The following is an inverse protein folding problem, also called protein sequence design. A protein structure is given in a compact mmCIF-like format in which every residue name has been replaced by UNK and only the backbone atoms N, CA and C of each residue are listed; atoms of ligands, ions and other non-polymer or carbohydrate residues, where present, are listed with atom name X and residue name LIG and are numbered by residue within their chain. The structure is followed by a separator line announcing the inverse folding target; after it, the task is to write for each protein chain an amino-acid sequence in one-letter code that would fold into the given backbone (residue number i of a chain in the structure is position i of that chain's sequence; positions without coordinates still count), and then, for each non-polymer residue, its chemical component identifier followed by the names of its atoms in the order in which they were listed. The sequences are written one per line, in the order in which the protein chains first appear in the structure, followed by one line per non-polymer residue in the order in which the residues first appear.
data_IF_738650538147
#
_entry.id   IF_738650538147
#
_cell.length_a   1.000
_cell.length_b   1.000
_cell.length_c   1.000
_cell.angle_alpha   90.00
_cell.angle_beta   90.00
_cell.angle_gamma   90.00
#
_symmetry.space_group_name_H-M   'P 1'
#
loop_
_entity.id
_entity.type
_entity.pdbx_description
1 polymer ?
#
# COMPACT_ATOMS: atom_id res chain seq x y z
N UNK A 1 1.83 10.82 18.36
CA UNK A 1 2.58 11.55 18.17
C UNK A 1 4.47 10.74 17.36
N UNK A 2 4.48 11.49 16.17
CA UNK A 2 5.69 10.87 15.89
C UNK A 2 7.05 10.52 16.55
N UNK A 3 7.29 8.98 16.48
CA UNK A 3 8.62 8.37 16.64
C UNK A 3 9.77 9.42 16.58
N UNK A 4 10.95 9.36 17.41
CA UNK A 4 12.23 10.07 16.97
C UNK A 4 12.48 10.19 15.85
N UNK A 5 13.03 8.78 15.34
CA UNK A 5 12.77 8.38 13.75
C UNK A 5 12.56 8.87 12.42
N UNK A 6 10.70 9.08 13.06
CA UNK A 6 10.31 9.48 12.53
C UNK A 6 9.86 10.49 11.62
N UNK A 7 10.78 11.78 13.05
CA UNK A 7 10.68 13.16 13.00
C UNK A 7 12.21 13.63 11.69
N UNK A 8 13.17 12.77 12.08
CA UNK A 8 14.36 12.72 11.20
C UNK A 8 14.32 12.31 9.68
N UNK A 9 13.18 11.34 9.30
CA UNK A 9 12.49 11.00 8.11
C UNK A 9 12.17 12.09 7.36
N UNK A 10 11.44 12.73 8.01
CA UNK A 10 10.33 14.17 7.59
C UNK A 10 10.95 15.00 7.57
N UNK A 11 12.29 15.40 8.06
CA UNK A 11 12.78 16.37 7.83
C UNK A 11 13.99 16.35 7.26
N UNK A 12 14.70 15.38 6.72
CA UNK A 12 15.12 14.84 5.23
C UNK A 12 14.08 14.38 4.19
N UNK A 13 13.14 14.06 4.05
CA UNK A 13 12.26 14.50 2.90
C UNK A 13 12.19 15.50 2.65
N UNK A 14 12.02 16.84 3.61
CA UNK A 14 11.79 18.58 3.93
C UNK A 14 13.00 19.16 2.88
N UNK A 15 14.02 18.54 3.53
CA UNK A 15 15.13 18.96 2.70
C UNK A 15 15.62 18.99 1.66
N UNK A 16 15.52 17.83 0.95
CA UNK A 16 15.85 17.38 0.39
C UNK A 16 15.17 18.02 -1.60
N UNK A 17 16.33 17.76 -2.26
CA UNK A 17 16.01 18.99 -3.35
C UNK A 17 16.00 17.91 -4.85
N UNK A 18 17.60 17.58 -4.81
CA UNK A 18 17.15 16.48 -6.08
C UNK A 18 16.75 15.09 -6.48
N UNK A 19 16.98 14.57 -7.34
CA UNK A 19 16.29 13.56 -7.29
C UNK A 19 16.97 11.82 -6.52
N UNK A 20 18.25 12.34 -6.44
CA UNK A 20 18.92 11.45 -5.90
C UNK A 20 18.69 11.36 -4.16
N UNK A 21 18.67 12.95 -3.68
CA UNK A 21 18.88 13.50 -2.32
C UNK A 21 17.28 12.86 -2.42
N UNK A 22 16.11 13.09 -3.04
CA UNK A 22 14.75 12.30 -2.54
C UNK A 22 14.46 10.79 -2.73
N UNK A 23 15.46 10.44 -3.74
CA UNK A 23 15.38 9.26 -3.26
C UNK A 23 15.61 8.29 -2.06
N UNK A 24 17.38 8.72 -1.32
CA UNK A 24 17.63 8.62 -0.12
C UNK A 24 17.20 8.94 0.73
N UNK A 25 16.34 10.16 0.95
CA UNK A 25 15.49 10.14 1.75
C UNK A 25 14.29 9.75 1.67
N UNK A 26 13.53 8.94 1.15
CA UNK A 26 12.44 8.19 0.70
C UNK A 26 13.01 6.72 1.48
N UNK A 27 14.08 6.78 0.99
CA UNK A 27 14.82 5.12 1.82
C UNK A 27 14.72 5.14 3.17
N UNK A 28 14.43 6.63 3.65
CA UNK A 28 14.66 6.23 5.40
C UNK A 28 13.19 6.18 5.96
N UNK A 29 12.08 6.45 5.39
CA UNK A 29 11.00 5.74 5.67
C UNK A 29 10.43 4.05 6.56
N UNK A 30 11.76 3.38 5.67
CA UNK A 30 11.68 2.13 6.24
C UNK A 30 12.72 2.05 7.09
N UNK A 31 12.89 2.28 8.67
CA UNK A 31 13.98 2.11 9.89
C UNK A 31 13.78 0.49 10.16
N UNK A 32 13.05 0.16 10.02
CA UNK A 32 13.21 -1.47 10.64
C UNK A 32 13.39 -2.31 9.30
N UNK A 33 13.82 -1.74 7.42
CA UNK A 33 13.91 -2.48 6.87
C UNK A 33 14.99 -2.14 5.89
N UNK A 34 16.11 -3.24 6.01
CA UNK A 34 17.45 -2.66 5.22
C UNK A 34 17.56 -3.25 4.04
N UNK A 35 17.24 -2.49 3.03
CA UNK A 35 17.50 -3.38 1.58
C UNK A 35 18.99 -4.13 1.15
N UNK A 36 18.42 -5.15 0.47
CA UNK A 36 19.62 -5.98 0.08
C UNK A 36 20.73 -5.82 -0.77
N UNK A 37 20.42 -4.19 -1.11
CA UNK A 37 21.81 -4.23 -1.30
C UNK A 37 21.74 -3.85 -3.15
N UNK A 38 20.93 -3.49 -3.38
CA UNK A 38 20.20 -3.46 -5.01
C UNK A 38 19.97 -2.17 -5.71
N UNK A 39 19.44 -1.12 -4.82
CA UNK A 39 18.33 -0.58 -4.95
C UNK A 39 16.97 -0.47 -5.37
N UNK A 40 16.32 0.39 -6.01
CA UNK A 40 15.25 0.31 -6.37
C UNK A 40 15.00 0.66 -8.04
N UNK A 41 15.43 -0.54 -9.17
CA UNK A 41 15.59 0.19 -10.53
C UNK A 41 14.48 0.98 -11.07
N UNK A 42 12.93 0.77 -10.69
CA UNK A 42 12.02 1.24 -10.98
C UNK A 42 12.11 2.83 -10.25
N UNK A 43 12.69 3.08 -8.93
CA UNK A 43 12.41 4.97 -8.50
C UNK A 43 13.96 5.03 -9.70
N UNK A 44 14.87 4.83 -10.13
CA UNK A 44 16.41 5.31 -10.47
C UNK A 44 15.78 5.75 -11.73
N UNK A 45 14.50 5.32 -12.79
CA UNK A 45 14.11 5.61 -13.71
C UNK A 45 13.51 6.77 -13.56
N UNK A 46 12.91 7.09 -12.57
CA UNK A 46 12.05 8.81 -12.05
C UNK A 46 13.21 9.44 -11.67
N UNK A 47 14.38 8.84 -10.64
CA UNK A 47 15.63 10.08 -10.21
C UNK A 47 16.11 11.05 -11.64
N UNK A 48 16.57 10.12 -12.46
CA UNK A 48 17.06 10.72 -13.63
C UNK A 48 16.33 11.58 -14.76
N UNK A 49 14.80 10.91 -14.64
CA UNK A 49 14.30 11.57 -16.08
C UNK A 49 12.80 12.02 -15.78
N UNK A 50 12.68 12.22 -14.33
CA UNK A 50 11.10 12.86 -13.54
C UNK A 50 11.18 13.19 -12.37
N UNK A 51 12.18 13.79 -11.71
CA UNK A 51 12.30 13.59 -10.01
C UNK A 51 11.43 14.27 -9.52
N UNK A 52 10.60 15.39 -9.84
CA UNK A 52 9.34 15.56 -9.57
C UNK A 52 8.14 14.89 -9.36
N UNK A 53 7.99 13.96 -10.20
CA UNK A 53 7.18 12.63 -9.71
C UNK A 53 7.81 11.68 -8.70
N UNK A 54 8.86 11.61 -8.11
CA UNK A 54 9.44 11.08 -6.88
C UNK A 54 9.11 12.25 -5.77
N UNK A 55 9.08 13.69 -6.40
CA UNK A 55 9.11 15.07 -5.22
C UNK A 55 7.48 14.50 -4.50
N UNK A 56 6.57 14.42 -5.38
CA UNK A 56 4.92 14.36 -5.35
C UNK A 56 4.76 13.24 -4.01
N UNK A 57 5.44 11.85 -4.24
CA UNK A 57 5.08 10.93 -2.88
C UNK A 57 6.10 11.22 -1.88
N UNK A 58 7.14 11.40 -2.44
CA UNK A 58 8.66 10.87 -1.21
C UNK A 58 8.20 12.27 -0.36
N UNK A 59 7.96 13.56 -0.48
CA UNK A 59 7.76 14.69 0.06
C UNK A 59 6.27 15.48 0.53
N UNK A 60 5.46 15.42 -0.51
CA UNK A 60 4.37 15.73 -0.43
C UNK A 60 2.72 15.24 0.75
N UNK A 61 3.11 13.84 0.28
CA UNK A 61 2.41 13.18 0.40
C UNK A 61 3.09 12.39 1.69
N UNK A 62 3.94 11.85 1.71
CA UNK A 62 4.08 10.93 2.46
C UNK A 62 4.54 11.78 4.18
N UNK A 63 5.09 12.99 3.99
CA UNK A 63 5.24 13.75 4.82
C UNK A 63 4.10 14.07 5.77
N UNK A 64 3.28 14.48 4.99
CA UNK A 64 1.93 14.24 5.94
C UNK A 64 0.95 12.97 6.39
N UNK A 65 1.77 12.06 5.68
CA UNK A 65 1.39 10.95 5.95
C UNK A 65 1.93 10.49 7.27
N UNK A 66 3.21 10.97 7.74
CA UNK A 66 3.84 10.94 8.63
C UNK A 66 3.89 11.95 10.10
N UNK A 67 3.97 13.11 9.46
CA UNK A 67 2.99 14.31 10.11
C UNK A 67 1.81 14.73 10.86
N UNK A 68 0.88 14.32 10.31
CA UNK A 68 -0.52 14.97 11.01
C UNK A 68 -0.34 13.96 12.09
N UNK A 69 0.13 12.71 12.75
CA UNK A 69 0.28 11.90 13.81
C UNK A 69 -1.49 11.62 14.10
N UNK A 70 -2.18 11.48 13.04
CA UNK A 70 -3.95 11.25 13.62
C UNK A 70 -3.84 9.63 13.84
N UNK A 71 -3.10 9.03 13.45
CA UNK A 71 -2.67 7.66 13.29
C UNK A 71 -1.53 7.17 13.76
N UNK A 72 -1.66 6.52 15.16
CA UNK A 72 -0.12 6.23 15.45
C UNK A 72 0.55 5.29 14.72
N UNK A 73 2.14 5.07 14.82
CA UNK A 73 2.97 4.53 13.90
C UNK A 73 2.40 3.04 13.67
N UNK A 74 2.14 1.91 14.59
CA UNK A 74 1.76 0.98 14.69
C UNK A 74 0.57 0.53 13.73
N UNK A 75 -0.40 1.25 14.12
CA UNK A 75 -1.68 1.40 13.50
C UNK A 75 -1.62 2.02 12.01
N UNK A 76 -0.64 3.06 11.19
CA UNK A 76 -0.40 3.43 10.47
C UNK A 76 -0.30 2.55 9.31
N UNK A 77 1.07 1.88 10.06
CA UNK A 77 2.09 0.60 9.15
C UNK A 77 0.95 -0.41 9.14
N UNK A 78 0.26 -1.23 10.10
CA UNK A 78 -0.65 -2.07 9.81
C UNK A 78 -1.95 -1.90 8.77
N UNK A 79 -2.65 -0.78 9.03
CA UNK A 79 -3.51 -0.61 7.69
C UNK A 79 -2.71 -0.43 6.04
N UNK A 80 -1.16 0.33 6.65
CA UNK A 80 -0.48 0.40 5.12
C UNK A 80 -0.31 -1.32 4.44
N UNK A 81 0.11 -1.99 4.98
CA UNK A 81 0.48 -3.62 5.11
C UNK A 81 -1.54 -4.38 4.15
N UNK A 82 -2.49 -3.67 4.69
CA UNK A 82 -3.26 -4.07 4.25
C UNK A 82 -3.74 -3.80 2.67
N UNK A 83 -3.46 -2.22 2.81
CA UNK A 83 -3.47 -1.52 1.45
C UNK A 83 -2.97 -2.42 0.30
N UNK A 84 -1.51 -2.24 0.79
CA UNK A 84 -0.68 -3.08 -0.29
C UNK A 84 -0.82 -5.02 -0.52
N UNK A 85 -1.79 -5.39 0.19
CA UNK A 85 -1.85 -6.82 -0.05
C UNK A 85 -3.35 -6.72 -1.05
N UNK A 86 -4.27 -5.83 -0.69
CA UNK A 86 -5.49 -5.53 -1.89
C UNK A 86 -5.24 -5.14 -3.20
N UNK A 87 -3.96 -4.20 -3.20
CA UNK A 87 -3.39 -3.87 -4.43
C UNK A 87 -2.73 -5.04 -5.23
N UNK A 88 -2.46 -5.84 -4.64
CA UNK A 88 -1.20 -7.30 -5.24
C UNK A 88 -0.14 -6.36 -5.18
N UNK A 89 0.13 -5.18 -4.60
CA UNK A 89 1.67 -4.81 -4.45
C UNK A 89 2.95 -5.69 -3.30
N UNK A 90 3.05 -6.75 -3.70
CA UNK A 90 3.55 -7.59 -2.54
C UNK A 90 4.89 -7.11 -2.32
N UNK A 91 6.12 -6.18 -3.46
CA UNK A 91 7.22 -5.75 -3.00
C UNK A 91 7.05 -4.49 -2.13
N UNK A 92 5.72 -4.12 -1.59
CA UNK A 92 5.60 -3.03 -0.52
C UNK A 92 4.99 -3.19 1.01
N UNK A 93 4.76 -4.58 0.80
CA UNK A 93 4.14 -5.38 1.79
C UNK A 93 5.34 -5.58 2.72
N UNK A 94 6.34 -6.20 2.62
CA UNK A 94 7.38 -6.66 3.57
C UNK A 94 8.40 -5.50 4.23
N UNK A 95 8.35 -4.29 3.57
CA UNK A 95 8.87 -3.00 4.13
C UNK A 95 7.65 -2.41 5.32
N UNK A 96 6.52 -2.48 4.45
CA UNK A 96 5.45 -2.28 5.82
C UNK A 96 5.43 -3.05 6.77
N UNK A 97 5.16 -4.26 6.71
CA UNK A 97 5.41 -5.27 7.75
C UNK A 97 6.39 -5.32 8.71
N UNK A 98 7.90 -4.93 8.24
CA UNK A 98 9.15 -4.64 9.34
C UNK A 98 8.92 -3.25 9.99
N UNK A 99 8.45 -2.15 9.24
CA UNK A 99 8.27 -1.02 10.27
C UNK A 99 6.66 -1.04 11.40
N UNK A 100 5.83 -1.97 10.78
CA UNK A 100 4.91 -2.06 11.85
C UNK A 100 5.35 -2.67 12.74
N UNK A 101 6.49 -4.02 13.13
CA UNK A 101 7.30 -4.57 13.72
C UNK A 101 8.00 -4.29 14.15
N UNK A 102 8.71 -3.18 13.67
CA UNK A 102 9.25 -1.57 14.58
C UNK A 102 8.68 -0.44 15.58
N UNK A 103 7.15 -0.47 15.00
CA UNK A 103 6.69 -0.06 15.99
C UNK A 103 5.79 -0.74 17.47
N UNK A 104 6.14 -2.08 17.44
CA UNK A 104 5.84 -3.04 18.36
C UNK A 104 4.36 -3.68 17.94
N UNK A 105 4.46 -3.68 16.60
CA UNK A 105 3.50 -4.51 15.91
C UNK A 105 3.42 -6.28 16.39
N UNK A 106 2.83 -6.97 16.43
CA UNK A 106 2.38 -8.73 16.60
C UNK A 106 2.11 -9.55 15.47
N UNK A 107 2.72 -10.81 15.27
CA UNK A 107 2.99 -11.49 14.00
C UNK A 107 1.61 -11.50 14.13
N UNK A 108 0.45 -11.82 15.21
CA UNK A 108 -1.07 -11.74 15.08
C UNK A 108 -1.47 -10.95 14.23
N UNK A 109 -0.58 -9.65 14.84
CA UNK A 109 -1.72 -8.53 14.09
C UNK A 109 -1.64 -8.17 13.00
N UNK A 110 -0.52 -8.72 12.25
CA UNK A 110 -0.40 -9.07 10.64
C UNK A 110 -0.87 -9.92 10.12
N UNK A 111 -1.28 -11.42 10.66
CA UNK A 111 -1.78 -12.24 10.30
C UNK A 111 -3.32 -11.89 10.36
N UNK A 112 -3.44 -11.26 11.31
CA UNK A 112 -5.39 -10.57 11.63
C UNK A 112 -5.78 -9.60 10.05
N UNK A 113 -4.44 -8.66 10.09
CA UNK A 113 -4.85 -7.74 8.78
C UNK A 113 -4.63 -8.37 7.29
N UNK A 114 -3.93 -9.92 7.53
CA UNK A 114 -4.18 -10.69 5.99
C UNK A 114 -5.56 -10.98 6.06
N UNK A 115 -6.14 -11.16 7.19
CA UNK A 115 -7.28 -12.36 7.28
C UNK A 115 -8.28 -11.17 6.90
N UNK A 116 -8.50 -9.98 6.85
CA UNK A 116 -9.25 -8.55 7.19
C UNK A 116 -9.20 -8.50 5.53
N UNK A 117 -8.22 -8.65 4.58
CA UNK A 117 -7.88 -8.33 3.39
C UNK A 117 -8.76 -9.37 2.82
N UNK A 118 -8.41 -10.47 2.96
CA UNK A 118 -9.30 -11.91 2.68
C UNK A 118 -10.66 -12.11 2.46
N UNK A 119 -11.12 -11.94 3.66
CA UNK A 119 -12.76 -11.52 3.92
C UNK A 119 -13.24 -9.98 3.39
N UNK A 120 -12.41 -9.05 3.10
CA UNK A 120 -12.91 -7.63 2.51
C UNK A 120 -13.46 -8.02 1.00
N UNK A 121 -11.92 -8.14 0.58
CA UNK A 121 -11.93 -9.21 -1.17
C UNK A 121 -13.03 -9.83 -1.45
N UNK A 122 -13.22 -11.04 -0.61
CA UNK A 122 -14.14 -12.05 -0.93
C UNK A 122 -16.07 -11.50 -0.38
N UNK A 123 -15.92 -11.50 0.42
CA UNK A 123 -17.29 -10.21 0.57
C UNK A 123 -17.49 -9.49 -0.74
N UNK A 124 -16.57 -8.60 -0.67
CA UNK A 124 -17.11 -7.39 -2.02
C UNK A 124 -17.52 -8.71 -3.63
N UNK A 125 -16.83 -9.67 -3.77
CA UNK A 125 -16.60 -10.18 -4.78
C UNK A 125 -18.11 -10.96 -4.83
N UNK A 126 -18.38 -12.06 -3.87
CA UNK A 126 -19.69 -12.20 -3.25
C UNK A 126 -20.94 -11.22 -4.00
N UNK A 127 -20.88 -10.16 -3.53
CA UNK A 127 -22.10 -9.26 -3.35
C UNK A 127 -21.99 -8.75 -5.04
N UNK A 128 -21.14 -8.97 -5.59
CA UNK A 128 -20.46 -8.11 -7.06
C UNK A 128 -21.63 -9.54 -7.81
N UNK A 129 -20.95 -10.80 -7.78
CA UNK A 129 -21.25 -11.79 -8.21
C UNK A 129 -22.89 -11.86 -8.12
N UNK A 130 -23.43 -11.53 -6.95
CA UNK A 130 -25.01 -11.85 -6.64
C UNK A 130 -25.39 -10.90 -7.56
N UNK A 131 -25.14 -9.59 -7.92
CA UNK A 131 -26.09 -8.39 -8.70
C UNK A 131 -25.34 -8.98 -10.26
N UNK A 132 -24.54 -9.40 -10.89
CA UNK A 132 -24.42 -10.11 -11.86
C UNK A 132 -25.19 -11.20 -12.43
N UNK A 133 -25.25 -12.36 -11.74
CA UNK A 133 -25.95 -13.44 -11.50
C UNK A 133 -27.80 -12.65 -11.77
N UNK A 134 -28.24 -12.01 -10.40
CA UNK A 134 -29.67 -11.24 -10.62
C UNK A 134 -30.06 -10.66 -12.21
N UNK A 135 -28.87 -9.90 -12.76
CA UNK A 135 -28.81 -9.07 -13.88
C UNK A 135 -29.48 -10.05 -14.99
N UNK A 136 -28.45 -11.59 -14.98
CA UNK A 136 -28.51 -12.43 -16.37
C UNK A 136 -29.85 -13.16 -16.04
N UNK A 137 -30.34 -14.03 -14.67
CA UNK A 137 -31.52 -14.28 -14.76
C UNK A 137 -33.28 -13.75 -14.48
N UNK A 138 -32.78 -12.60 -14.34
CA UNK A 138 -33.70 -11.38 -14.42
C UNK A 138 -33.88 -11.04 -16.40
N UNK A 139 -32.97 -11.50 -17.01
CA UNK A 139 -33.32 -10.80 -18.00
C UNK A 139 -34.20 -11.27 -19.33
N UNK A 140 -35.09 -10.80 -19.64
CA UNK A 140 -35.91 -11.52 -20.64
C UNK A 140 -35.62 -12.11 -21.58
N UNK A 141 -34.54 -12.04 -22.23
CA UNK A 141 -34.19 -12.99 -23.35
C UNK A 141 -33.32 -13.76 -22.71
N UNK A 142 -32.44 -14.01 -21.71
CA UNK A 142 -32.33 -15.44 -20.78
C UNK A 142 -33.00 -16.18 -20.58
N UNK A 143 -34.31 -15.60 -20.47
CA UNK A 143 -35.40 -16.55 -19.53
C UNK A 143 -35.92 -17.19 -20.66
N UNK A 144 -35.91 -16.44 -22.31
CA UNK A 144 -36.76 -17.33 -23.72
C UNK A 144 -35.50 -18.22 -24.20
N UNK A 145 -34.46 -18.58 -23.97
CA UNK A 145 -33.51 -19.12 -24.57
C UNK A 145 -34.00 -21.12 -25.03
N UNK A 146 -34.42 -21.27 -25.79
CA UNK A 146 -34.76 -22.51 -25.81
C UNK A 146 -33.15 -23.79 -26.23
N UNK A 147 -33.19 -24.79 -25.97
CA UNK A 147 -32.24 -25.51 -26.13
C UNK A 147 -31.92 -25.93 -27.42
N UNK A 148 -30.81 -25.98 -28.08
CA UNK A 148 -30.03 -26.03 -29.04
C UNK A 148 -30.43 -27.47 -29.15
N UNK A 149 -30.71 -27.81 -31.05
CA UNK A 149 -30.74 -29.62 -30.76
C UNK A 149 -29.34 -29.98 -31.33
N UNK A 150 -29.39 -31.28 -31.07
CA UNK A 150 -28.25 -31.88 -30.94
C UNK A 150 -27.65 -32.22 -32.23
#
# INVERSE_FOLDING_TARGET
MARPEEVEVVEAMKAAKTGEEILASWAKQRPGYKPGGGGDPSLDFWVKNKPEMLHTYAHNQLTQLIDRGILDPKTRYLLLVGLYMVQGHYDGVLPQACNAKAAGATDEELMEVAFCVCYSVGKAKLQETGACLDRVFSNPMYQQIERLAK
#
